data_IF_421232457685
#
_entry.id   IF_421232457685
#
_cell.length_a   1.000
_cell.length_b   1.000
_cell.length_c   1.000
_cell.angle_alpha   90.00
_cell.angle_beta   90.00
_cell.angle_gamma   90.00
#
_symmetry.space_group_name_H-M   'P 1'
#
loop_
_entity.id
_entity.type
_entity.pdbx_description
1 polymer ?
#
# COMPACT_ATOMS: atom_id res chain seq x y z
N UNK A 1 13.25 8.74 -16.31
CA UNK A 1 12.73 9.53 -15.03
C UNK A 1 14.26 10.62 -14.74
N UNK A 2 14.33 11.75 -14.83
CA UNK A 2 15.12 12.84 -14.77
C UNK A 2 15.60 12.97 -13.30
N UNK A 3 16.89 12.52 -12.87
CA UNK A 3 17.35 13.00 -11.78
C UNK A 3 17.98 14.30 -11.64
N UNK A 4 17.85 14.96 -10.60
CA UNK A 4 18.40 16.24 -10.59
C UNK A 4 18.44 16.60 -9.85
N UNK A 5 20.03 16.97 -9.19
CA UNK A 5 20.11 17.28 -7.52
C UNK A 5 19.74 15.99 -6.51
N UNK A 6 19.82 15.31 -6.64
CA UNK A 6 19.27 13.49 -6.01
C UNK A 6 17.47 13.88 -5.76
N UNK A 7 16.84 14.82 -6.80
CA UNK A 7 15.31 15.04 -6.89
C UNK A 7 14.96 14.35 -8.61
N UNK A 8 13.91 13.30 -8.37
CA UNK A 8 13.43 12.81 -9.53
C UNK A 8 12.06 13.95 -9.74
N UNK A 9 12.74 14.05 -11.00
CA UNK A 9 11.42 14.87 -11.58
C UNK A 9 10.48 13.79 -13.24
N UNK A 10 9.84 14.52 -13.10
CA UNK A 10 8.84 13.87 -14.69
C UNK A 10 7.82 15.32 -14.74
N UNK A 11 7.31 14.95 -16.21
CA UNK A 11 5.97 15.52 -16.84
C UNK A 11 5.10 15.54 -16.22
N UNK A 12 3.95 16.31 -16.32
CA UNK A 12 2.37 16.53 -15.34
C UNK A 12 1.73 15.11 -15.70
N UNK A 13 1.65 15.00 -17.57
CA UNK A 13 1.58 13.78 -18.22
C UNK A 13 1.51 12.58 -18.01
N UNK A 14 2.40 12.54 -17.58
CA UNK A 14 3.47 11.01 -17.15
C UNK A 14 3.05 10.88 -15.59
N UNK A 15 3.19 12.28 -14.34
CA UNK A 15 2.52 12.27 -13.33
C UNK A 15 1.41 11.39 -13.61
N UNK A 16 -0.04 12.35 -14.13
CA UNK A 16 -1.02 12.04 -13.71
C UNK A 16 -1.15 10.58 -14.51
N UNK A 17 -0.67 10.19 -15.74
CA UNK A 17 -0.89 8.83 -16.15
C UNK A 17 -0.24 7.75 -15.28
N UNK A 18 0.68 7.48 -14.21
CA UNK A 18 1.40 6.80 -13.67
C UNK A 18 2.51 6.28 -14.52
N UNK A 19 2.69 7.18 -15.10
CA UNK A 19 4.36 6.81 -16.23
C UNK A 19 5.51 7.55 -16.37
N UNK A 20 5.38 8.20 -14.34
CA UNK A 20 6.67 8.79 -14.50
C UNK A 20 7.90 8.27 -14.13
N UNK A 21 7.91 6.91 -13.95
CA UNK A 21 8.91 5.89 -13.60
C UNK A 21 9.56 5.96 -15.58
N UNK A 22 9.13 6.14 -16.48
CA UNK A 22 9.90 5.67 -18.01
C UNK A 22 9.82 7.49 -18.23
N UNK A 23 9.36 8.49 -17.30
CA UNK A 23 9.39 9.60 -18.05
C UNK A 23 10.87 9.94 -18.77
N UNK A 24 10.33 10.48 -20.07
CA UNK A 24 11.90 10.83 -21.02
C UNK A 24 11.76 12.10 -21.33
N UNK A 25 10.33 12.57 -21.00
CA UNK A 25 10.24 13.83 -22.37
C UNK A 25 11.27 15.28 -21.59
N UNK A 26 11.67 15.74 -22.57
CA UNK A 26 12.73 17.03 -22.09
C UNK A 26 12.20 18.07 -22.76
N UNK A 27 10.66 18.07 -24.02
CA UNK A 27 10.45 19.51 -24.40
C UNK A 27 9.67 19.98 -22.71
N UNK A 28 8.78 19.11 -21.99
CA UNK A 28 7.85 19.39 -21.28
C UNK A 28 7.87 19.82 -19.88
N UNK A 29 7.64 20.58 -18.89
CA UNK A 29 7.55 21.28 -17.95
C UNK A 29 7.57 19.91 -17.21
N UNK A 30 8.74 19.98 -16.43
CA UNK A 30 9.30 19.19 -15.10
C UNK A 30 8.80 19.33 -13.82
N UNK A 31 8.58 18.50 -13.23
CA UNK A 31 7.97 19.10 -11.90
C UNK A 31 8.51 17.58 -10.55
N UNK A 32 8.77 18.39 -9.71
CA UNK A 32 9.35 17.23 -8.60
C UNK A 32 8.30 16.48 -8.10
N UNK A 33 8.45 14.83 -8.02
CA UNK A 33 8.11 14.19 -7.57
C UNK A 33 8.31 13.56 -5.87
N UNK A 34 7.27 14.07 -5.01
CA UNK A 34 7.80 13.39 -3.95
C UNK A 34 7.42 12.21 -3.49
N UNK A 35 7.83 11.69 -2.51
CA UNK A 35 7.74 10.06 -2.37
C UNK A 35 6.27 9.86 -2.53
N UNK A 36 5.92 8.81 -2.92
CA UNK A 36 4.66 8.23 -3.18
C UNK A 36 4.57 7.29 -1.90
N UNK A 37 3.96 7.17 -0.60
CA UNK A 37 3.22 5.63 -0.01
C UNK A 37 2.19 6.29 0.76
N UNK A 38 1.19 5.59 -0.03
CA UNK A 38 0.35 4.59 0.81
C UNK A 38 0.26 4.34 2.01
N UNK A 39 -0.12 5.13 2.99
CA UNK A 39 -0.50 4.78 4.35
C UNK A 39 -0.17 3.23 4.71
N UNK A 40 0.00 2.72 5.63
CA UNK A 40 -0.31 1.53 6.08
C UNK A 40 -2.03 0.94 6.47
N UNK A 41 -2.89 0.67 5.82
CA UNK A 41 -4.28 0.86 6.31
C UNK A 41 -4.75 -0.60 7.40
N UNK A 42 -3.48 -1.37 7.29
CA UNK A 42 -3.52 -2.75 8.32
C UNK A 42 -2.35 -2.80 9.19
N UNK A 43 -3.11 -3.07 10.45
CA UNK A 43 -2.08 -3.31 11.55
C UNK A 43 -1.05 -4.72 11.65
N UNK A 44 -0.25 -4.35 11.99
CA UNK A 44 1.28 -5.31 12.40
C UNK A 44 0.42 -6.71 11.92
N UNK A 45 -0.48 -6.75 13.40
CA UNK A 45 -0.80 -8.15 13.69
C UNK A 45 -1.50 -9.25 12.02
N UNK A 46 -2.68 -8.11 11.87
CA UNK A 46 -3.23 -8.59 10.59
C UNK A 46 -2.59 -8.80 8.98
N UNK A 47 -1.30 -7.87 9.24
CA UNK A 47 -0.10 -8.04 7.95
C UNK A 47 0.53 -9.88 8.62
N UNK A 48 0.81 -9.86 9.09
CA UNK A 48 1.58 -11.11 9.83
C UNK A 48 0.39 -12.51 9.71
N UNK A 49 -0.56 -12.38 9.85
CA UNK A 49 -1.59 -13.24 9.52
C UNK A 49 -1.69 -13.64 8.46
N UNK A 50 -1.74 -12.57 7.08
CA UNK A 50 -1.63 -12.65 6.48
C UNK A 50 -0.51 -13.51 5.82
N UNK A 51 0.50 -13.20 5.90
CA UNK A 51 2.11 -13.92 5.85
C UNK A 51 1.95 -15.18 6.47
N UNK A 52 1.90 -16.17 7.39
CA UNK A 52 1.82 -16.90 8.26
C UNK A 52 0.76 -18.18 7.71
N UNK A 53 -0.92 -17.26 7.69
CA UNK A 53 -1.65 -18.53 7.45
C UNK A 53 -2.21 -18.15 5.96
N UNK A 54 -2.13 -16.86 5.43
CA UNK A 54 -2.54 -16.58 3.78
C UNK A 54 -4.21 -16.50 4.38
N UNK A 55 -4.03 -15.58 4.81
CA UNK A 55 -5.72 -14.86 5.44
C UNK A 55 -6.50 -14.14 4.84
N UNK A 56 -6.80 -13.42 3.61
CA UNK A 56 -7.10 -12.58 3.02
C UNK A 56 -8.43 -11.93 3.76
N UNK A 57 -8.63 -11.48 4.93
CA UNK A 57 -9.79 -10.85 5.35
C UNK A 57 -9.13 -8.93 5.54
N UNK A 58 -10.33 -8.31 5.47
CA UNK A 58 -10.46 -6.71 5.78
C UNK A 58 -9.54 -6.91 7.37
N UNK A 59 -8.96 -5.90 6.83
CA UNK A 59 -8.44 -5.40 8.71
C UNK A 59 -9.24 -4.16 9.50
N UNK A 60 -10.25 -5.00 10.67
CA UNK A 60 -11.22 -4.14 11.07
C UNK A 60 -10.79 -3.52 12.27
N UNK A 61 -9.36 -3.99 13.00
CA UNK A 61 -8.66 -3.85 14.15
C UNK A 61 -9.31 -2.14 14.80
N UNK A 62 -8.98 -1.22 13.64
CA UNK A 62 -9.43 0.26 14.29
C UNK A 62 -10.61 0.30 14.96
N UNK A 63 -11.83 -0.80 14.63
CA UNK A 63 -13.09 -0.62 15.15
C UNK A 63 -13.19 -1.51 16.33
N UNK A 64 -12.12 -2.52 16.53
CA UNK A 64 -12.54 -3.92 17.71
C UNK A 64 -11.72 -3.35 18.71
N UNK A 65 -11.77 -2.22 19.32
CA UNK A 65 -10.63 -1.32 20.26
C UNK A 65 -11.52 -2.19 21.49
N UNK A 66 -12.48 -2.98 21.51
CA UNK A 66 -12.77 -3.50 22.52
C UNK A 66 -12.65 -4.90 22.58
N UNK A 67 -11.37 -5.91 23.70
CA UNK A 67 -11.52 -6.97 24.33
C UNK A 67 -11.47 -8.15 23.04
N UNK A 68 -9.93 -8.60 22.33
CA UNK A 68 -9.90 -10.01 21.63
C UNK A 68 -9.41 -10.36 23.05
N UNK A 69 -9.30 -11.37 23.90
CA UNK A 69 -8.46 -12.24 23.67
C UNK A 69 -8.19 -13.60 22.84
N UNK A 70 -6.93 -14.19 22.83
CA UNK A 70 -7.01 -15.12 21.79
C UNK A 70 -7.07 -16.20 21.88
N UNK A 71 -7.63 -16.34 22.73
CA UNK A 71 -7.92 -17.91 22.97
C UNK A 71 -9.43 -18.42 22.43
N UNK A 72 -10.19 -17.89 21.61
CA UNK A 72 -11.38 -18.21 20.87
C UNK A 72 -11.19 -18.41 19.23
N UNK A 73 -10.22 -19.60 18.51
CA UNK A 73 -9.95 -20.02 17.53
C UNK A 73 -10.70 -21.41 17.70
N UNK A 74 -12.08 -20.98 17.78
CA UNK A 74 -13.15 -21.88 17.06
C UNK A 74 -14.73 -21.52 16.28
N UNK A 75 -14.45 -20.56 15.86
CA UNK A 75 -15.39 -20.24 14.76
C UNK A 75 -15.18 -19.54 13.23
N UNK A 76 -13.82 -19.86 13.01
CA UNK A 76 -14.44 -19.95 11.25
C UNK A 76 -14.29 -21.12 10.64
N UNK A 77 -15.67 -21.32 10.56
CA UNK A 77 -15.59 -22.88 9.97
C UNK A 77 -15.48 -23.11 8.87
N UNK A 78 -15.08 -24.00 8.55
CA UNK A 78 -15.05 -25.06 7.28
C UNK A 78 -16.28 -24.19 6.26
N UNK A 79 -15.72 -23.89 5.06
CA UNK A 79 -16.24 -23.91 3.87
C UNK A 79 -15.39 -24.68 3.02
N UNK A 80 -16.45 -25.77 3.18
CA UNK A 80 -15.88 -27.01 2.08
C UNK A 80 -16.77 -26.64 0.88
N UNK A 81 -16.53 -26.82 -0.32
CA UNK A 81 -17.08 -26.25 -1.57
C UNK A 81 -16.63 -25.49 -2.77
#
# INVERSE_FOLDING_TARGET
MPIINGIKFACNSCIKGHRSSHCNHVERPLFEIRRKGRPVTQCAYCRDLRKTKQVHVKCVCSERRGIVNWEDTSFFGLREF
#
